data_IF_737973222811
#
_entry.id   IF_737973222811
#
_cell.length_a   1.000
_cell.length_b   1.000
_cell.length_c   1.000
_cell.angle_alpha   90.00
_cell.angle_beta   90.00
_cell.angle_gamma   90.00
#
_symmetry.space_group_name_H-M   'P 1'
#
loop_
_entity.id
_entity.type
_entity.pdbx_description
1 polymer ?
#
# COMPACT_ATOMS: atom_id res chain seq x y z
N UNK A 1 23.18 -15.50 -20.94
CA UNK A 1 22.32 -15.89 -19.41
C UNK A 1 21.68 -14.44 -18.96
N UNK A 2 20.63 -14.61 -19.49
CA UNK A 2 19.69 -13.41 -19.12
C UNK A 2 19.24 -13.54 -17.61
N UNK A 3 19.93 -13.27 -16.73
CA UNK A 3 19.00 -13.11 -15.77
C UNK A 3 17.70 -12.09 -15.33
N UNK A 4 16.58 -12.86 -15.36
CA UNK A 4 15.49 -12.35 -15.13
C UNK A 4 15.36 -11.50 -13.63
N UNK A 5 15.93 -10.05 -13.25
CA UNK A 5 15.69 -9.62 -12.36
C UNK A 5 15.01 -9.16 -12.33
N UNK A 6 13.88 -9.47 -11.12
CA UNK A 6 12.86 -8.88 -10.86
C UNK A 6 12.79 -7.87 -9.66
N UNK A 7 12.74 -6.56 -10.71
CA UNK A 7 12.69 -5.49 -9.68
C UNK A 7 11.53 -5.36 -9.53
N UNK A 8 11.36 -4.88 -7.62
CA UNK A 8 10.06 -4.13 -6.81
C UNK A 8 10.02 -3.18 -6.46
N UNK A 9 9.07 -2.41 -6.67
CA UNK A 9 8.65 -0.78 -6.22
C UNK A 9 7.77 -1.43 -4.76
N UNK A 10 8.87 -0.85 -4.01
CA UNK A 10 8.40 -0.75 -2.74
C UNK A 10 8.03 0.61 -1.92
N UNK A 11 7.28 1.71 -1.97
CA UNK A 11 6.43 2.38 -1.20
C UNK A 11 5.53 1.95 -0.30
N UNK A 12 5.61 1.99 0.75
CA UNK A 12 4.89 1.83 2.05
C UNK A 12 3.71 1.74 2.07
N UNK A 13 2.66 1.86 0.64
CA UNK A 13 1.09 1.19 0.74
C UNK A 13 0.61 1.37 -0.83
N UNK A 14 1.95 1.46 -2.32
CA UNK A 14 1.53 1.15 -3.24
C UNK A 14 2.06 0.06 -3.67
N UNK A 15 0.99 -0.60 -4.87
CA UNK A 15 1.10 -1.70 -5.57
C UNK A 15 2.27 -1.78 -5.78
N UNK A 16 3.29 -3.49 -5.48
CA UNK A 16 4.44 -3.86 -5.99
C UNK A 16 4.38 -3.83 -7.67
N UNK A 17 4.74 -3.21 -8.28
CA UNK A 17 5.02 -3.45 -9.63
C UNK A 17 6.24 -3.81 -10.00
N UNK A 18 5.86 -5.34 -10.53
CA UNK A 18 7.10 -5.63 -11.16
C UNK A 18 7.41 -5.32 -12.44
N UNK A 19 8.93 -5.42 -12.34
CA UNK A 19 9.53 -4.26 -13.45
C UNK A 19 10.66 -4.85 -14.31
N UNK A 20 10.89 -5.06 -15.50
CA UNK A 20 12.27 -5.99 -15.98
C UNK A 20 13.09 -4.81 -16.54
N UNK A 21 14.51 -4.88 -16.42
CA UNK A 21 15.43 -4.00 -17.11
C UNK A 21 15.76 -4.38 -18.30
N UNK A 22 15.44 -3.30 -19.27
CA UNK A 22 15.73 -3.64 -20.88
C UNK A 22 17.12 -3.07 -21.32
N UNK A 23 17.80 -2.13 -21.53
CA UNK A 23 19.36 -1.56 -21.71
C UNK A 23 19.50 -0.39 -20.66
N UNK A 24 20.96 -0.44 -21.04
CA UNK A 24 21.33 0.34 -20.77
C UNK A 24 21.17 2.04 -21.67
N UNK A 25 21.46 2.65 -20.78
CA UNK A 25 21.62 3.96 -21.48
C UNK A 25 23.03 4.82 -21.43
N UNK A 26 23.34 5.30 -23.02
CA UNK A 26 24.59 5.91 -22.77
C UNK A 26 25.16 7.22 -21.97
N UNK A 27 23.92 7.62 -22.02
CA UNK A 27 24.10 9.14 -21.38
C UNK A 27 22.57 8.99 -20.49
N UNK A 28 23.08 9.73 -19.47
CA UNK A 28 24.11 9.76 -18.61
C UNK A 28 24.15 8.22 -18.02
N UNK A 29 25.76 8.61 -17.28
CA UNK A 29 26.06 7.21 -17.29
C UNK A 29 25.24 6.30 -15.79
N UNK A 30 25.13 5.37 -15.86
CA UNK A 30 24.58 4.44 -14.55
C UNK A 30 22.82 4.76 -14.78
N UNK A 31 22.83 5.05 -16.04
CA UNK A 31 21.10 5.12 -16.18
C UNK A 31 20.78 3.63 -17.16
N UNK A 32 19.18 3.41 -16.33
CA UNK A 32 19.09 1.95 -17.18
C UNK A 32 17.36 2.13 -17.34
N UNK A 33 17.32 1.43 -19.05
CA UNK A 33 15.46 1.84 -19.13
C UNK A 33 15.25 0.40 -18.58
N UNK A 34 14.52 0.81 -17.87
CA UNK A 34 13.02 -0.28 -17.04
C UNK A 34 11.57 -0.74 -18.24
N UNK A 35 11.18 -1.84 -17.93
CA UNK A 35 9.69 -1.42 -18.27
C UNK A 35 8.82 -1.62 -17.15
N UNK A 36 7.93 -1.44 -16.54
CA UNK A 36 7.15 -1.66 -15.80
C UNK A 36 5.26 -2.36 -16.10
N UNK A 37 5.22 -2.62 -15.09
CA UNK A 37 3.59 -3.15 -15.58
C UNK A 37 2.70 -1.38 -15.33
N UNK A 38 3.15 -0.95 -14.59
CA UNK A 38 1.92 0.27 -14.36
C UNK A 38 2.28 1.63 -14.49
N UNK A 39 2.77 2.67 -14.15
CA UNK A 39 3.24 4.30 -14.83
C UNK A 39 3.43 4.55 -13.33
N UNK A 40 5.10 4.44 -12.82
CA UNK A 40 5.80 4.60 -11.61
C UNK A 40 5.71 6.53 -11.18
N UNK A 41 5.31 6.35 -9.78
CA UNK A 41 5.56 7.39 -9.70
C UNK A 41 7.03 7.78 -8.97
N UNK A 42 7.86 9.67 -9.41
CA UNK A 42 8.95 9.96 -9.03
C UNK A 42 9.18 9.89 -7.19
N UNK A 43 8.21 9.94 -6.60
CA UNK A 43 8.35 9.52 -5.10
C UNK A 43 8.85 8.42 -4.59
N UNK A 44 8.67 7.13 -5.95
CA UNK A 44 8.97 5.66 -5.44
C UNK A 44 10.26 5.48 -5.41
N UNK A 45 10.17 4.50 -4.46
CA UNK A 45 12.25 3.77 -4.65
C UNK A 45 12.13 1.98 -5.43
N UNK A 46 12.77 2.09 -6.15
CA UNK A 46 13.07 1.04 -6.76
C UNK A 46 13.89 0.60 -6.42
N UNK A 47 13.96 -0.77 -5.87
CA UNK A 47 14.88 -2.09 -5.62
C UNK A 47 15.42 -3.30 -6.75
N UNK A 48 16.19 -3.27 -7.11
CA UNK A 48 17.14 -4.82 -7.41
C UNK A 48 17.22 -5.61 -6.28
N UNK A 49 16.54 -6.93 -6.13
CA UNK A 49 16.75 -7.80 -4.98
C UNK A 49 17.78 -8.75 -5.54
N UNK A 50 18.94 -8.70 -5.33
CA UNK A 50 20.22 -9.60 -5.43
C UNK A 50 20.71 -10.70 -4.73
N UNK A 51 21.35 -12.05 -4.55
CA UNK A 51 22.14 -12.61 -3.33
C UNK A 51 23.44 -12.15 -3.38
N UNK A 52 24.13 -12.27 -2.25
CA UNK A 52 25.60 -12.26 -2.12
C UNK A 52 25.91 -13.30 -1.45
N UNK A 53 26.98 -14.06 -2.01
CA UNK A 53 27.69 -15.23 -1.45
C UNK A 53 28.54 -14.71 -0.54
N UNK A 54 28.28 -15.09 0.63
CA UNK A 54 29.45 -14.21 1.55
C UNK A 54 30.41 -15.35 1.97
N UNK A 55 31.15 -15.03 2.02
CA UNK A 55 32.88 -15.84 2.68
C UNK A 55 32.44 -16.16 3.80
N UNK A 56 32.85 -17.40 4.96
CA UNK A 56 32.65 -17.59 6.21
C UNK A 56 33.86 -17.64 6.48
N UNK A 57 34.51 -16.53 7.68
CA UNK A 57 35.84 -16.92 8.06
C UNK A 57 35.47 -18.49 9.17
N UNK A 58 36.77 -19.22 8.66
CA UNK A 58 37.00 -20.63 9.39
C UNK A 58 37.89 -20.36 10.76
N UNK A 59 37.01 -20.41 11.56
CA UNK A 59 37.74 -19.82 12.95
C UNK A 59 37.95 -21.50 13.89
N UNK A 60 38.28 -22.26 14.80
CA UNK A 60 38.06 -22.90 15.72
C UNK A 60 38.73 -23.28 17.12
N UNK A 61 38.32 -22.55 18.04
CA UNK A 61 38.50 -21.95 19.30
C UNK A 61 38.62 -23.27 20.50
N UNK A 62 39.35 -24.22 20.73
CA UNK A 62 38.66 -24.96 21.80
C UNK A 62 39.24 -24.72 22.91
N UNK A 63 38.40 -24.87 23.65
CA UNK A 63 37.95 -24.96 25.08
C UNK A 63 39.13 -25.89 25.73
N UNK A 64 40.09 -24.95 26.74
CA UNK A 64 41.17 -25.72 27.43
C UNK A 64 40.88 -25.95 28.53
N UNK A 65 40.23 -26.13 29.64
CA UNK A 65 40.20 -25.78 31.02
C UNK A 65 41.09 -26.95 31.92
N UNK A 66 40.88 -28.07 31.33
CA UNK A 66 41.35 -28.96 32.17
C UNK A 66 42.71 -29.23 31.67
N UNK A 67 43.08 -28.72 30.75
CA UNK A 67 44.63 -28.75 30.47
C UNK A 67 45.01 -27.54 31.40
N UNK A 68 44.54 -26.29 31.87
CA UNK A 68 45.36 -25.45 32.47
C UNK A 68 45.59 -26.29 33.90
N UNK A 69 46.40 -25.75 34.92
CA UNK A 69 46.67 -26.20 36.24
C UNK A 69 45.56 -25.16 37.22
N UNK A 70 45.46 -26.24 38.25
CA UNK A 70 44.39 -25.99 38.81
C UNK A 70 43.79 -24.47 39.80
N UNK A 71 44.86 -23.63 39.57
CA UNK A 71 45.03 -22.28 40.33
C UNK A 71 44.18 -21.60 38.20
N UNK A 72 44.33 -22.10 37.17
CA UNK A 72 44.03 -21.74 35.98
C UNK A 72 42.68 -22.00 35.36
N UNK A 73 42.34 -23.29 35.88
CA UNK A 73 41.43 -23.94 35.36
C UNK A 73 40.09 -22.83 34.87
N UNK A 74 39.96 -21.79 35.88
CA UNK A 74 38.89 -20.44 35.72
C UNK A 74 39.00 -19.58 34.76
N UNK A 75 40.20 -19.51 34.12
CA UNK A 75 40.80 -18.12 33.58
C UNK A 75 40.98 -18.48 31.83
N UNK A 76 40.45 -19.21 31.68
CA UNK A 76 39.75 -20.02 29.77
C UNK A 76 39.11 -18.54 29.30
N UNK A 77 39.70 -17.60 28.88
CA UNK A 77 39.50 -16.56 27.79
C UNK A 77 39.20 -17.02 26.37
N UNK A 78 38.14 -17.05 25.89
CA UNK A 78 37.22 -17.04 24.57
C UNK A 78 37.29 -15.77 23.80
N UNK A 79 36.78 -15.52 22.65
CA UNK A 79 36.46 -14.36 21.90
C UNK A 79 35.93 -13.63 22.60
N UNK A 80 36.02 -12.12 22.61
CA UNK A 80 35.23 -11.10 22.89
C UNK A 80 34.22 -10.89 22.51
N UNK A 81 32.86 -10.40 22.51
CA UNK A 81 32.23 -9.99 21.93
C UNK A 81 32.26 -8.84 21.43
N UNK A 82 31.00 -8.65 20.40
CA UNK A 82 31.17 -7.08 20.27
C UNK A 82 30.79 -6.19 20.63
N UNK A 83 30.28 -6.79 21.98
CA UNK A 83 29.72 -5.60 22.89
C UNK A 83 31.04 -5.26 24.00
N UNK A 84 31.58 -5.98 24.05
CA UNK A 84 32.75 -5.72 25.36
C UNK A 84 33.76 -4.93 24.72
N UNK A 85 34.08 -5.63 23.23
CA UNK A 85 34.99 -4.74 22.15
C UNK A 85 34.49 -3.30 22.23
N UNK A 86 33.73 -2.76 22.18
CA UNK A 86 32.55 -1.53 21.98
C UNK A 86 33.35 -0.96 23.09
N UNK A 87 32.62 -1.81 24.23
CA UNK A 87 32.76 -1.08 25.50
C UNK A 87 34.30 -0.52 26.04
N UNK A 88 35.33 -1.90 25.53
CA UNK A 88 36.62 -1.23 26.33
C UNK A 88 37.08 0.02 25.38
N UNK A 89 36.73 -0.12 24.03
CA UNK A 89 37.20 1.08 22.97
C UNK A 89 36.52 1.92 23.13
N UNK A 90 35.55 2.01 24.15
CA UNK A 90 34.48 3.62 24.06
C UNK A 90 33.66 3.41 22.27
N UNK A 91 33.77 2.55 21.77
CA UNK A 91 32.85 2.91 20.51
C UNK A 91 31.48 3.17 20.56
N UNK A 92 30.89 4.18 20.32
CA UNK A 92 29.62 4.68 20.28
C UNK A 92 28.64 4.03 19.05
N UNK A 93 27.93 3.54 18.82
CA UNK A 93 27.17 3.19 17.47
C UNK A 93 26.50 4.13 17.23
N UNK A 94 27.05 4.45 15.92
CA UNK A 94 25.93 5.23 15.06
C UNK A 94 24.63 5.04 14.41
N UNK A 95 23.62 5.14 15.01
CA UNK A 95 22.48 4.58 13.91
C UNK A 95 22.20 5.17 12.54
N UNK A 96 22.06 4.63 11.61
CA UNK A 96 21.61 5.40 10.27
C UNK A 96 19.68 6.54 10.65
N UNK A 97 19.83 7.63 10.63
CA UNK A 97 17.93 8.14 10.89
C UNK A 97 17.49 8.00 10.14
N UNK A 98 17.73 7.24 8.76
CA UNK A 98 16.84 6.82 7.92
C UNK A 98 15.93 5.47 7.69
N UNK A 99 17.22 4.70 8.46
CA UNK A 99 16.91 3.42 8.82
C UNK A 99 15.94 3.03 10.61
N UNK A 100 15.22 4.08 11.32
CA UNK A 100 14.90 4.36 12.09
C UNK A 100 13.13 4.08 11.35
N UNK A 101 12.13 3.13 12.16
CA UNK A 101 11.02 3.68 11.76
C UNK A 101 10.03 5.11 12.54
N UNK A 102 9.84 5.32 11.10
CA UNK A 102 8.66 6.71 12.02
C UNK A 102 7.04 6.82 11.60
N UNK A 103 6.78 6.85 12.23
CA UNK A 103 4.58 7.09 12.17
C UNK A 103 4.52 7.85 10.71
N UNK A 104 3.48 7.37 9.88
CA UNK A 104 3.64 7.88 8.41
C UNK A 104 1.88 8.49 8.34
N UNK A 105 1.67 9.77 8.44
CA UNK A 105 0.87 10.16 8.60
C UNK A 105 0.38 10.73 7.16
N UNK A 106 -0.97 9.94 6.58
CA UNK A 106 -1.55 9.80 4.69
C UNK A 106 -2.85 10.71 4.55
N UNK A 107 -2.19 11.58 3.65
CA UNK A 107 -3.32 12.39 3.35
C UNK A 107 -4.22 11.75 2.54
N UNK A 108 -5.96 11.51 2.55
CA UNK A 108 -6.50 11.13 1.45
C UNK A 108 -6.21 11.94 0.35
N UNK A 109 -6.21 10.74 -0.17
CA UNK A 109 -5.85 10.79 -2.23
C UNK A 109 -6.71 11.28 -2.65
N UNK A 110 -6.82 12.20 -3.44
CA UNK A 110 -8.00 12.81 -4.43
C UNK A 110 -7.47 13.16 -5.92
N UNK A 111 -8.07 12.11 -6.58
CA UNK A 111 -8.06 12.10 -7.87
C UNK A 111 -8.53 13.13 -9.25
N UNK A 112 -7.51 13.63 -10.03
CA UNK A 112 -7.54 14.18 -10.75
C UNK A 112 -9.41 14.12 -11.76
N UNK A 113 -10.22 15.04 -12.08
CA UNK A 113 -11.31 14.65 -12.98
C UNK A 113 -10.98 14.09 -14.09
N UNK A 114 -12.06 13.18 -14.59
CA UNK A 114 -11.83 12.86 -15.99
C UNK A 114 -11.98 13.75 -17.47
N UNK A 115 -10.92 14.20 -17.83
CA UNK A 115 -10.95 14.69 -19.14
C UNK A 115 -10.97 14.08 -20.25
N UNK A 116 -12.05 13.92 -20.96
CA UNK A 116 -11.99 13.58 -22.36
C UNK A 116 -11.41 14.42 -23.36
N UNK A 117 -10.95 13.72 -24.33
CA UNK A 117 -9.90 14.71 -25.55
C UNK A 117 -11.20 15.62 -25.82
N UNK A 118 -10.57 16.82 -27.07
CA UNK A 118 -11.59 17.20 -27.65
C UNK A 118 -11.77 16.56 -28.94
N UNK A 119 -10.94 16.07 -29.95
CA UNK A 119 -11.20 15.31 -30.65
C UNK A 119 -12.77 14.36 -30.94
N UNK A 120 -12.12 13.51 -29.51
CA UNK A 120 -13.21 12.23 -29.18
C UNK A 120 -14.76 13.38 -28.52
N UNK A 121 -14.70 14.17 -27.90
CA UNK A 121 -15.85 15.00 -27.81
C UNK A 121 -16.68 15.43 -28.78
N UNK A 122 -16.32 15.68 -30.31
CA UNK A 122 -16.33 16.09 -31.21
C UNK A 122 -17.53 14.98 -32.15
N UNK A 123 -16.84 14.08 -32.13
CA UNK A 123 -17.57 12.43 -32.90
C UNK A 123 -18.21 11.68 -31.93
N UNK A 124 -18.29 12.34 -31.01
CA UNK A 124 -19.45 11.29 -30.07
C UNK A 124 -20.48 11.50 -30.18
N UNK A 125 -21.72 10.78 -30.26
CA UNK A 125 -23.21 10.55 -31.09
C UNK A 125 -23.72 11.64 -29.86
N UNK A 126 -24.55 12.17 -30.32
CA UNK A 126 -25.36 13.17 -29.81
C UNK A 126 -25.79 13.06 -28.82
N UNK A 127 -26.14 11.99 -28.29
CA UNK A 127 -27.14 11.15 -26.85
C UNK A 127 -25.80 11.19 -25.67
N UNK A 128 -24.74 10.88 -26.07
CA UNK A 128 -23.95 10.36 -25.23
C UNK A 128 -22.45 12.33 -25.65
N UNK A 129 -22.74 13.11 -26.12
CA UNK A 129 -22.30 14.23 -25.88
C UNK A 129 -22.19 14.75 -24.48
N UNK A 130 -21.30 14.88 -23.91
CA UNK A 130 -21.33 15.82 -22.95
C UNK A 130 -22.22 16.81 -22.83
N UNK A 131 -23.12 17.84 -21.82
CA UNK A 131 -23.71 18.89 -22.04
C UNK A 131 -22.73 19.73 -21.80
N UNK A 132 -21.95 21.03 -22.72
CA UNK A 132 -20.79 21.78 -22.31
C UNK A 132 -21.53 22.79 -21.39
N UNK A 133 -21.20 22.52 -20.31
CA UNK A 133 -21.37 23.76 -19.28
C UNK A 133 -20.13 24.90 -19.76
N UNK A 134 -20.12 25.58 -21.15
CA UNK A 134 -19.25 26.64 -20.95
C UNK A 134 -18.42 27.18 -19.63
N UNK A 135 -17.66 27.30 -19.43
CA UNK A 135 -16.85 28.33 -18.54
C UNK A 135 -17.57 29.58 -18.50
N UNK A 136 -18.79 29.89 -17.31
CA UNK A 136 -19.01 31.73 -17.23
C UNK A 136 -17.93 32.25 -17.57
N UNK A 137 -17.85 33.17 -18.69
CA UNK A 137 -16.61 34.33 -18.41
C UNK A 137 -17.47 34.94 -18.17
N UNK A 138 -16.87 35.61 -17.25
CA UNK A 138 -17.11 37.56 -16.33
C UNK A 138 -17.19 38.04 -17.67
N UNK A 139 -18.60 38.64 -18.09
CA UNK A 139 -18.71 39.81 -18.79
C UNK A 139 -19.80 39.17 -20.07
N UNK A 140 -19.42 38.20 -20.69
CA UNK A 140 -19.79 37.37 -21.71
C UNK A 140 -21.18 36.53 -21.75
N UNK A 141 -21.12 35.59 -20.58
CA UNK A 141 -21.43 34.64 -20.43
C UNK A 141 -22.41 34.68 -19.08
N UNK A 142 -23.40 35.87 -18.72
CA UNK A 142 -23.71 36.32 -17.27
C UNK A 142 -24.52 35.59 -17.34
N UNK A 143 -24.47 34.42 -16.11
CA UNK A 143 -26.10 33.75 -15.37
C UNK A 143 -27.06 35.19 -15.25
N UNK A 144 -28.42 34.79 -15.82
CA UNK A 144 -29.50 35.71 -15.36
C UNK A 144 -29.45 36.49 -14.17
N UNK A 145 -29.21 36.12 -13.18
CA UNK A 145 -29.38 36.72 -11.63
C UNK A 145 -28.65 38.37 -11.52
N UNK A 146 -29.12 38.95 -11.35
CA UNK A 146 -29.06 40.35 -10.65
C UNK A 146 -28.15 40.01 -9.58
N UNK A 147 -27.13 40.79 -9.43
CA UNK A 147 -25.99 40.42 -7.90
C UNK A 147 -26.66 41.28 -6.90
N UNK A 148 -27.87 40.86 -5.73
CA UNK A 148 -27.98 41.32 -4.31
C UNK A 148 -26.74 41.55 -3.49
N UNK A 149 -26.21 42.76 -3.34
CA UNK A 149 -25.41 43.29 -2.17
C UNK A 149 -26.37 43.12 -1.02
N UNK A 150 -25.83 41.75 -0.52
CA UNK A 150 -26.30 41.74 1.35
C UNK A 150 -25.75 42.58 2.35
N UNK A 151 -26.27 42.62 3.31
CA UNK A 151 -26.39 43.55 4.54
C UNK A 151 -25.65 42.82 5.91
N UNK A 152 -24.59 42.99 6.13
CA UNK A 152 -23.72 42.58 6.96
C UNK A 152 -24.23 41.49 7.63
N UNK A 153 -24.98 41.87 8.86
CA UNK A 153 -26.31 40.99 9.08
C UNK A 153 -26.76 40.09 8.44
N UNK A 154 -26.97 39.43 6.63
CA UNK A 154 -27.54 38.49 6.18
C UNK A 154 -26.50 38.04 5.88
N UNK A 155 -25.36 38.42 5.59
CA UNK A 155 -23.72 37.69 5.17
C UNK A 155 -23.48 36.71 6.33
N UNK A 156 -23.37 37.45 7.63
CA UNK A 156 -23.23 36.28 8.79
C UNK A 156 -24.19 35.51 8.64
N UNK A 157 -25.72 35.42 8.70
CA UNK A 157 -26.27 34.36 8.81
C UNK A 157 -26.49 33.47 7.84
N UNK A 158 -26.22 34.13 6.79
CA UNK A 158 -25.75 33.17 5.46
C UNK A 158 -24.50 32.22 5.33
N UNK A 159 -23.10 32.53 5.92
CA UNK A 159 -21.95 32.27 6.80
C UNK A 159 -23.04 31.28 7.86
N UNK A 160 -23.08 31.88 8.49
CA UNK A 160 -24.08 30.44 9.91
C UNK A 160 -24.59 29.26 8.84
N UNK A 161 -25.54 29.22 8.30
CA UNK A 161 -26.48 28.21 7.52
C UNK A 161 -25.17 27.32 6.75
N UNK A 162 -24.07 27.89 5.78
CA UNK A 162 -23.28 27.08 5.27
C UNK A 162 -22.52 25.92 6.37
N UNK A 163 -21.70 26.99 7.47
CA UNK A 163 -20.94 26.02 8.31
C UNK A 163 -21.44 25.01 8.70
N UNK A 164 -23.06 25.24 9.26
CA UNK A 164 -24.34 23.94 10.16
C UNK A 164 -24.70 22.68 8.79
N UNK A 165 -24.50 23.70 7.53
CA UNK A 165 -25.00 22.53 6.40
C UNK A 165 -23.71 21.55 6.00
N UNK A 166 -22.44 22.15 6.22
CA UNK A 166 -21.18 21.62 5.75
C UNK A 166 -20.98 20.58 7.39
N UNK A 167 -21.08 21.03 8.44
CA UNK A 167 -20.96 20.20 9.56
C UNK A 167 -22.34 19.09 9.23
N UNK A 168 -23.62 18.70 8.90
CA UNK A 168 -24.50 18.26 8.65
C UNK A 168 -24.03 17.07 7.87
N UNK A 169 -23.54 17.72 6.40
CA UNK A 169 -22.93 17.11 5.68
C UNK A 169 -21.91 16.04 6.08
N UNK A 170 -20.98 16.20 6.29
CA UNK A 170 -20.12 15.78 7.09
C UNK A 170 -20.35 14.59 7.97
N UNK A 171 -21.50 15.06 8.79
CA UNK A 171 -21.90 13.93 10.37
C UNK A 171 -22.90 13.06 9.50
N UNK A 172 -23.26 13.21 8.27
CA UNK A 172 -24.03 12.17 7.34
C UNK A 172 -23.04 11.26 6.48
N UNK A 173 -22.05 11.96 5.73
CA UNK A 173 -21.16 10.90 5.57
C UNK A 173 -20.67 10.13 5.97
N UNK A 174 -20.06 10.33 7.43
CA UNK A 174 -19.56 9.69 8.53
C UNK A 174 -20.35 8.20 8.67
N UNK A 175 -22.03 8.87 8.71
CA UNK A 175 -22.62 7.64 9.49
C UNK A 175 -23.39 6.69 8.16
N UNK A 176 -22.96 7.35 6.87
CA UNK A 176 -23.25 6.51 5.68
C UNK A 176 -21.56 5.31 5.28
N UNK A 177 -20.47 6.45 5.56
CA UNK A 177 -19.92 5.23 5.86
C UNK A 177 -19.34 3.94 7.06
N UNK A 178 -20.17 4.79 8.25
CA UNK A 178 -20.31 3.28 9.30
C UNK A 178 -21.11 2.40 8.95
N UNK A 179 -22.14 2.77 8.27
CA UNK A 179 -23.42 1.93 7.60
C UNK A 179 -22.74 0.96 6.72
N UNK A 180 -22.09 1.58 5.42
CA UNK A 180 -22.10 0.54 4.41
C UNK A 180 -20.42 -0.61 5.33
N UNK A 181 -19.89 -0.08 5.87
CA UNK A 181 -18.71 -0.85 6.68
C UNK A 181 -19.61 -1.70 7.58
N UNK A 182 -20.36 -1.82 8.12
CA UNK A 182 -20.86 -2.86 8.87
C UNK A 182 -21.68 -3.56 7.87
N UNK A 183 -22.68 -3.09 6.86
CA UNK A 183 -23.23 -3.74 6.22
C UNK A 183 -22.45 -4.93 5.09
N UNK A 184 -20.87 -4.46 4.83
CA UNK A 184 -19.85 -4.90 4.18
C UNK A 184 -19.53 -6.19 5.05
N UNK A 185 -19.18 -5.91 6.54
CA UNK A 185 -18.72 -7.09 7.27
C UNK A 185 -19.82 -8.13 7.37
N UNK A 186 -21.33 -7.46 7.52
CA UNK A 186 -22.34 -8.55 7.64
C UNK A 186 -22.83 -9.39 6.47
N UNK A 187 -22.69 -8.70 5.49
CA UNK A 187 -22.36 -9.56 4.24
C UNK A 187 -21.48 -10.10 4.17
N UNK A 188 -20.13 -10.22 4.37
CA UNK A 188 -19.39 -11.46 4.37
C UNK A 188 -19.53 -12.29 5.46
N UNK A 189 -20.09 -11.57 6.59
CA UNK A 189 -20.37 -12.98 7.56
C UNK A 189 -21.51 -14.11 6.90
N UNK A 190 -22.55 -13.24 6.38
CA UNK A 190 -23.63 -14.33 5.28
C UNK A 190 -22.73 -15.26 4.63
N UNK A 191 -22.20 -14.58 3.55
CA UNK A 191 -21.23 -15.28 2.43
C UNK A 191 -20.47 -16.42 3.27
N UNK A 192 -19.83 -16.60 4.23
CA UNK A 192 -18.93 -17.64 5.15
C UNK A 192 -20.19 -18.69 5.68
N UNK A 193 -21.13 -18.34 5.96
CA UNK A 193 -22.21 -18.97 6.80
C UNK A 193 -22.56 -19.92 5.28
N UNK A 194 -22.84 -19.16 4.34
CA UNK A 194 -24.03 -19.92 3.17
C UNK A 194 -22.93 -20.93 2.62
N UNK A 195 -21.45 -20.61 2.21
CA UNK A 195 -19.97 -21.41 1.78
C UNK A 195 -20.17 -22.75 2.72
N UNK A 196 -20.57 -22.13 4.08
CA UNK A 196 -20.00 -23.11 5.45
C UNK A 196 -21.18 -24.61 5.12
N UNK A 197 -22.62 -24.01 4.63
CA UNK A 197 -23.53 -24.74 4.81
C UNK A 197 -23.88 -25.16 3.24
N UNK A 198 -23.17 -25.11 2.44
CA UNK A 198 -23.51 -25.69 0.97
C UNK A 198 -22.03 -26.77 0.75
N UNK A 199 -21.26 -26.45 1.45
CA UNK A 199 -19.74 -27.60 1.96
C UNK A 199 -20.57 -28.71 2.67
N UNK A 200 -21.26 -28.45 3.96
CA UNK A 200 -22.16 -29.64 4.39
C UNK A 200 -22.98 -29.94 3.87
N UNK A 201 -23.90 -29.23 2.82
CA UNK A 201 -24.75 -29.81 2.40
C UNK A 201 -24.11 -31.06 1.04
N UNK A 202 -23.16 -30.95 0.54
CA UNK A 202 -22.16 -31.84 -0.34
C UNK A 202 -21.63 -32.66 0.12
N UNK A 203 -21.28 -32.36 0.95
CA UNK A 203 -20.62 -33.57 2.79
C UNK A 203 -22.24 -34.95 2.87
N UNK A 204 -22.91 -34.28 3.02
CA UNK A 204 -24.52 -35.10 3.46
C UNK A 204 -24.53 -35.66 1.98
N UNK A 205 -24.75 -35.00 0.44
CA UNK A 205 -24.68 -35.64 -0.02
C UNK A 205 -24.45 -37.22 -0.59
N UNK A 206 -22.72 -36.65 -0.40
CA UNK A 206 -21.59 -37.55 -1.00
C UNK A 206 -22.32 -39.16 -0.20
N UNK A 207 -22.33 -38.32 1.26
CA UNK A 207 -22.34 -39.76 2.45
C UNK A 207 -24.25 -40.98 2.07
N UNK A 208 -25.29 -40.11 1.68
CA UNK A 208 -26.33 -40.58 1.46
C UNK A 208 -26.39 -41.33 -0.28
N UNK A 209 -25.03 -40.47 -1.17
CA UNK A 209 -24.85 -41.51 -2.29
C UNK A 209 -24.37 -42.88 -1.92
N UNK A 210 -23.09 -42.67 -1.27
CA UNK A 210 -22.49 -44.00 -0.65
C UNK A 210 -23.07 -44.71 -0.03
N UNK A 211 -23.98 -44.62 0.78
CA UNK A 211 -24.53 -45.54 1.39
C UNK A 211 -26.08 -45.70 0.17
N UNK A 212 -26.47 -45.30 -0.36
CA UNK A 212 -27.29 -46.00 -1.46
C UNK A 212 -26.63 -46.81 -1.87
N UNK A 213 -25.20 -46.42 -2.42
CA UNK A 213 -24.77 -47.92 -3.35
C UNK A 213 -24.52 -49.06 -2.69
N UNK A 214 -23.91 -48.89 -1.49
CA UNK A 214 -23.56 -49.52 -0.84
C UNK A 214 -24.66 -50.88 -0.34
N UNK A 215 -26.38 -50.18 -0.42
CA UNK A 215 -27.48 -50.78 -0.07
C UNK A 215 -27.68 -51.94 -1.40
N UNK A 216 -27.52 -51.28 -2.71
CA UNK A 216 -27.51 -51.58 -3.85
C UNK A 216 -26.47 -52.79 -4.49
N UNK A 217 -25.57 -52.69 -4.02
CA UNK A 217 -24.32 -53.49 -3.79
C UNK A 217 -24.45 -55.02 -3.01
N UNK A 218 -25.82 -54.44 -1.90
CA UNK A 218 -26.06 -56.01 -1.29
C UNK A 218 -27.14 -56.62 -2.17
#
# INVERSE_FOLDING_TARGET
MTADVLLRLTDHFRSAASGIIKKSLRKPEGVVRITFEDRVQYSDIIFCKTWVNLAIPSMYLPVTNLLQGDAQKSDWQGLKTAGEIRKEREIKLKQRSDSLYKPVQRKKRMFHKLTVPKELKKDLPFKTKMKNQQKQIAGVNKATRVPVLREEKDKKVANLFNILGAAQNERKEKRKADSKARTEKYKALIQKQQLKRQRQNKDLKKKIYSNLQKEVSK
#
